data_IF_455510356891
#
_entry.id   IF_455510356891
#
_cell.length_a   1.000
_cell.length_b   1.000
_cell.length_c   1.000
_cell.angle_alpha   90.00
_cell.angle_beta   90.00
_cell.angle_gamma   90.00
#
_symmetry.space_group_name_H-M   'P 1'
#
loop_
_entity.id
_entity.type
_entity.pdbx_description
1 polymer ?
#
# COMPACT_ATOMS: atom_id res chain seq x y z
N UNK A 1 2.97 -17.93 -10.16
CA UNK A 1 3.28 -16.94 -9.73
C UNK A 1 3.53 -16.74 -8.34
N UNK A 2 4.72 -17.06 -6.96
CA UNK A 2 3.63 -17.14 -5.37
C UNK A 2 3.62 -16.26 -4.58
N UNK A 3 3.20 -15.74 -3.58
CA UNK A 3 3.25 -14.64 -2.79
C UNK A 3 3.24 -15.89 -1.19
N UNK A 4 4.98 -14.61 -0.77
CA UNK A 4 4.81 -15.46 0.32
C UNK A 4 4.00 -14.79 1.14
N UNK A 5 4.51 -15.69 2.95
CA UNK A 5 3.49 -15.08 3.73
C UNK A 5 4.62 -15.72 4.85
N UNK A 6 4.29 -15.05 5.45
CA UNK A 6 5.28 -15.58 7.34
C UNK A 6 4.07 -15.78 8.56
N UNK A 7 4.16 -16.61 9.44
CA UNK A 7 3.14 -16.85 10.78
C UNK A 7 3.66 -15.67 11.65
N UNK A 8 2.67 -14.61 12.48
CA UNK A 8 3.27 -13.85 13.63
C UNK A 8 2.14 -14.80 14.80
N UNK A 9 3.03 -14.36 15.48
CA UNK A 9 2.54 -14.89 16.89
C UNK A 9 1.83 -13.49 16.84
N UNK A 10 0.78 -13.65 18.22
CA UNK A 10 -0.02 -12.33 18.59
C UNK A 10 -0.59 -12.80 19.76
N UNK A 11 -0.64 -12.32 21.20
CA UNK A 11 -1.08 -12.30 22.18
C UNK A 11 -2.68 -11.75 22.11
N UNK A 12 -3.85 -12.08 22.64
CA UNK A 12 -5.18 -11.34 22.33
C UNK A 12 -5.03 -10.82 23.51
N UNK A 13 -5.75 -9.24 23.17
CA UNK A 13 -5.48 -8.58 24.78
C UNK A 13 -6.62 -8.15 25.07
N UNK A 14 -8.07 -8.73 23.83
CA UNK A 14 -9.68 -8.47 23.97
C UNK A 14 -10.22 -9.66 23.75
N UNK A 15 -11.46 -9.86 24.10
CA UNK A 15 -12.59 -10.60 24.09
C UNK A 15 -12.33 -11.81 24.64
N UNK A 16 -13.08 -13.38 24.36
CA UNK A 16 -13.14 -14.34 25.38
C UNK A 16 -11.57 -15.36 25.17
N UNK A 17 -10.60 -14.43 24.23
CA UNK A 17 -9.02 -14.80 24.02
C UNK A 17 -8.34 -14.57 24.53
N UNK A 18 -8.43 -13.42 25.70
CA UNK A 18 -7.77 -12.66 26.05
C UNK A 18 -6.52 -13.51 27.06
N UNK A 19 -5.18 -13.20 26.39
CA UNK A 19 -4.25 -13.43 27.33
C UNK A 19 -3.54 -14.69 26.44
N UNK A 20 -4.63 -15.57 25.56
CA UNK A 20 -3.49 -16.58 25.20
C UNK A 20 -3.32 -16.00 23.85
N UNK A 21 -2.18 -17.20 23.37
CA UNK A 21 -1.24 -16.54 22.16
C UNK A 21 -2.04 -17.67 21.06
N UNK A 22 -2.33 -16.86 20.12
CA UNK A 22 -2.82 -17.29 18.46
C UNK A 22 -1.78 -16.95 17.56
N UNK A 23 -1.53 -17.79 16.54
CA UNK A 23 -0.92 -17.61 15.65
C UNK A 23 -1.89 -17.29 14.12
N UNK A 24 -1.57 -15.88 13.42
CA UNK A 24 -1.78 -15.38 12.49
C UNK A 24 -0.90 -15.68 10.95
N UNK A 25 -1.22 -15.60 9.81
CA UNK A 25 -0.62 -15.80 8.46
C UNK A 25 -0.69 -14.02 7.88
N UNK A 26 0.30 -13.71 7.54
CA UNK A 26 0.14 -12.67 6.90
C UNK A 26 1.09 -12.13 5.49
N UNK A 27 0.77 -11.34 4.68
CA UNK A 27 1.69 -11.43 3.90
C UNK A 27 3.34 -11.14 3.94
N UNK A 28 4.31 -11.47 3.04
CA UNK A 28 5.52 -10.48 3.03
C UNK A 28 5.60 -9.52 1.74
N UNK A 29 5.72 -8.42 2.47
CA UNK A 29 6.31 -7.35 1.49
C UNK A 29 7.82 -7.49 1.59
N UNK A 30 7.96 -7.23 0.00
CA UNK A 30 9.73 -6.84 -0.56
C UNK A 30 9.76 -5.39 -0.69
N UNK A 31 8.76 -4.59 -0.55
CA UNK A 31 9.52 -3.37 -0.53
C UNK A 31 8.49 -2.89 -1.47
N UNK A 32 8.68 -1.36 -2.10
CA UNK A 32 7.69 -0.87 -2.80
C UNK A 32 8.47 -0.45 -3.89
N UNK A 33 8.26 -1.06 -5.00
CA UNK A 33 8.63 -0.29 -6.38
C UNK A 33 8.40 0.42 -6.47
N UNK A 34 9.32 1.52 -7.25
CA UNK A 34 9.33 3.00 -7.93
C UNK A 34 8.72 3.12 -9.48
N UNK A 35 7.81 4.36 -9.20
CA UNK A 35 7.63 4.33 -10.63
C UNK A 35 8.97 4.37 -11.68
N UNK A 36 10.09 4.85 -11.02
CA UNK A 36 11.18 5.08 -11.80
C UNK A 36 11.74 3.53 -12.50
N UNK A 37 11.78 2.65 -11.16
CA UNK A 37 11.63 1.07 -11.99
C UNK A 37 10.79 0.67 -12.64
N UNK A 38 9.43 0.80 -12.17
CA UNK A 38 8.45 -0.03 -13.45
C UNK A 38 8.63 0.58 -14.67
N UNK A 39 9.02 2.30 -14.71
CA UNK A 39 9.24 2.55 -16.00
C UNK A 39 10.83 1.85 -16.86
N UNK A 40 11.90 1.54 -15.76
CA UNK A 40 12.92 0.79 -16.36
C UNK A 40 12.68 -0.32 -16.90
N UNK A 41 11.38 -1.07 -16.13
CA UNK A 41 11.08 -2.63 -16.55
C UNK A 41 10.63 -2.39 -17.87
N UNK A 42 9.69 -1.54 -18.40
CA UNK A 42 8.45 -1.41 -19.18
C UNK A 42 9.76 -1.25 -20.04
N UNK A 43 10.65 -0.13 -20.09
CA UNK A 43 11.17 0.17 -21.31
C UNK A 43 12.59 -0.89 -21.86
N UNK A 44 12.92 -1.86 -21.27
CA UNK A 44 13.61 -3.19 -21.05
C UNK A 44 12.87 -3.72 -21.95
N UNK A 45 11.15 -3.98 -21.85
CA UNK A 45 10.82 -5.33 -22.76
C UNK A 45 9.39 -4.03 -23.85
N UNK A 46 9.99 -3.15 -24.66
CA UNK A 46 9.62 -2.43 -25.29
C UNK A 46 10.59 -1.33 -26.05
N UNK A 47 10.28 -0.25 -27.29
CA UNK A 47 10.78 0.21 -27.83
C UNK A 47 10.78 1.85 -27.25
N UNK A 48 10.20 2.15 -25.82
CA UNK A 48 9.90 3.39 -25.43
C UNK A 48 11.19 3.52 -24.49
N UNK A 49 11.47 4.61 -24.31
CA UNK A 49 12.64 4.81 -23.06
C UNK A 49 12.35 5.07 -22.17
N UNK A 50 12.95 5.12 -20.76
CA UNK A 50 12.32 5.06 -19.86
C UNK A 50 12.09 6.93 -19.05
N UNK A 51 12.83 7.67 -19.81
CA UNK A 51 12.34 9.04 -20.00
C UNK A 51 10.65 9.35 -20.61
N UNK A 52 10.29 8.53 -21.84
CA UNK A 52 9.04 8.68 -22.69
C UNK A 52 8.12 8.06 -21.62
N UNK A 53 8.06 6.86 -21.14
CA UNK A 53 7.55 6.02 -19.90
C UNK A 53 7.36 7.04 -18.74
N UNK A 54 8.04 8.08 -18.12
CA UNK A 54 8.18 8.23 -17.38
C UNK A 54 7.10 9.75 -17.30
N UNK A 55 7.09 10.20 -18.90
CA UNK A 55 6.50 11.24 -19.26
C UNK A 55 5.08 11.04 -19.16
N UNK A 56 4.92 9.78 -20.27
CA UNK A 56 3.32 9.65 -20.31
C UNK A 56 3.14 9.20 -18.82
N UNK A 57 3.21 8.71 -17.69
CA UNK A 57 3.07 8.41 -16.53
C UNK A 57 2.76 9.72 -15.58
N UNK A 58 4.19 10.69 -15.75
CA UNK A 58 3.44 11.77 -15.03
C UNK A 58 2.28 12.25 -15.37
N UNK A 59 2.19 12.69 -17.10
CA UNK A 59 0.76 13.15 -17.57
C UNK A 59 -0.47 12.57 -17.54
N UNK A 60 -0.48 11.21 -17.22
CA UNK A 60 -1.56 10.41 -16.63
C UNK A 60 -2.16 10.61 -15.44
N UNK A 61 -0.64 10.81 -14.36
CA UNK A 61 -1.05 11.35 -13.08
C UNK A 61 -1.69 12.58 -12.93
N UNK A 62 -1.06 13.56 -13.78
CA UNK A 62 -1.72 14.84 -13.46
C UNK A 62 -3.07 14.77 -13.68
N UNK A 63 -3.40 14.26 -14.87
CA UNK A 63 -4.82 14.64 -15.75
C UNK A 63 -6.02 13.64 -14.58
N UNK A 64 -5.49 12.51 -13.60
CA UNK A 64 -6.08 11.82 -12.96
C UNK A 64 -6.16 12.92 -11.54
N UNK A 65 -5.53 13.59 -10.96
CA UNK A 65 -5.57 14.44 -10.06
C UNK A 65 -6.83 15.84 -10.74
N UNK A 66 -6.81 16.22 -11.96
CA UNK A 66 -7.38 17.35 -11.90
C UNK A 66 -8.90 17.16 -12.49
N UNK A 67 -9.31 15.89 -12.74
CA UNK A 67 -10.33 15.19 -13.76
C UNK A 67 -10.95 14.42 -11.89
N UNK A 68 -10.61 14.19 -11.07
CA UNK A 68 -11.11 13.81 -9.90
C UNK A 68 -11.75 15.02 -9.00
N UNK A 69 -10.88 16.31 -9.20
CA UNK A 69 -11.23 17.84 -8.39
C UNK A 69 -12.75 18.20 -9.52
N UNK A 70 -12.86 17.97 -10.57
CA UNK A 70 -13.49 18.00 -11.43
C UNK A 70 -14.94 17.50 -11.21
N UNK A 71 -14.79 16.17 -10.26
CA UNK A 71 -15.69 15.24 -10.12
C UNK A 71 -16.05 14.31 -10.78
N UNK A 72 -14.91 13.82 -11.63
CA UNK A 72 -15.16 12.59 -12.76
C UNK A 72 -14.60 11.24 -11.71
N UNK A 73 -14.83 10.07 -11.67
CA UNK A 73 -14.01 8.82 -11.38
C UNK A 73 -13.34 8.50 -12.46
N UNK A 74 -11.78 8.08 -12.52
CA UNK A 74 -10.83 8.03 -13.47
C UNK A 74 -10.81 6.16 -13.45
N UNK A 75 -10.60 5.41 -14.24
CA UNK A 75 -10.35 4.39 -14.47
C UNK A 75 -9.06 4.25 -14.52
N UNK A 76 -8.62 3.23 -13.46
CA UNK A 76 -6.58 2.78 -13.56
C UNK A 76 -6.33 1.80 -14.18
N UNK A 77 -6.08 2.00 -15.63
CA UNK A 77 -6.05 0.85 -16.34
C UNK A 77 -6.34 -0.58 -16.42
N UNK A 78 -7.51 -0.91 -16.28
CA UNK A 78 -8.35 -1.61 -15.93
C UNK A 78 -8.47 -2.57 -15.14
N UNK A 79 -7.40 -2.14 -13.59
CA UNK A 79 -7.49 -2.37 -12.50
C UNK A 79 -8.94 -2.17 -11.24
N UNK A 80 -9.37 -0.62 -11.79
CA UNK A 80 -10.42 -0.47 -11.08
C UNK A 80 -10.66 1.25 -11.00
N UNK A 81 -10.88 1.68 -9.96
CA UNK A 81 -11.48 3.37 -10.29
C UNK A 81 -11.17 4.07 -9.08
N UNK A 82 -10.40 4.99 -9.41
CA UNK A 82 -10.47 6.23 -8.01
C UNK A 82 -11.37 6.72 -8.18
N UNK A 83 -11.86 7.44 -6.76
CA UNK A 83 -12.58 8.59 -6.98
C UNK A 83 -12.40 9.37 -5.81
N UNK A 84 -13.22 10.25 -5.24
CA UNK A 84 -13.10 10.88 -4.07
C UNK A 84 -14.39 10.88 -3.09
N UNK A 85 -14.50 10.79 -2.38
CA UNK A 85 -15.42 10.91 -1.29
C UNK A 85 -15.33 11.54 -0.09
N UNK A 86 -16.44 12.26 0.11
CA UNK A 86 -16.94 13.29 1.21
C UNK A 86 -16.98 12.68 2.83
N UNK A 87 -15.88 13.11 3.66
CA UNK A 87 -16.47 12.44 5.13
C UNK A 87 -16.69 13.38 5.82
N UNK A 88 -18.04 13.28 6.37
CA UNK A 88 -19.14 14.46 6.15
C UNK A 88 -19.18 14.12 8.09
N UNK A 89 -20.00 15.16 8.69
CA UNK A 89 -20.47 15.16 9.95
C UNK A 89 -21.80 14.81 10.14
N UNK A 90 -22.20 14.51 11.04
CA UNK A 90 -23.65 14.06 11.63
C UNK A 90 -24.57 14.65 10.71
N UNK A 91 -25.64 13.67 10.00
CA UNK A 91 -26.43 14.09 9.19
C UNK A 91 -27.11 15.11 10.04
N UNK A 92 -28.19 16.57 9.00
CA UNK A 92 -29.07 16.87 9.16
C UNK A 92 -30.79 16.58 8.98
N UNK A 93 -31.53 16.68 9.92
CA UNK A 93 -32.93 16.65 9.73
C UNK A 93 -33.60 17.47 8.29
N UNK A 94 -33.05 18.75 8.18
CA UNK A 94 -33.42 19.88 7.01
C UNK A 94 -32.56 20.13 6.17
N UNK A 95 -33.38 19.62 4.63
CA UNK A 95 -32.31 19.77 3.17
C UNK A 95 -31.74 21.23 3.29
N UNK A 96 -32.40 22.52 4.21
CA UNK A 96 -31.65 23.53 3.74
C UNK A 96 -30.24 23.74 4.85
N UNK A 97 -30.46 22.68 5.68
CA UNK A 97 -29.00 22.88 6.72
C UNK A 97 -27.59 21.89 6.08
N UNK A 98 -28.00 21.07 5.18
CA UNK A 98 -27.36 19.94 4.24
C UNK A 98 -26.38 21.15 3.49
N UNK A 99 -25.58 21.48 3.40
CA UNK A 99 -24.39 22.20 3.01
C UNK A 99 -23.19 21.82 3.25
N UNK A 100 -21.99 22.68 2.25
CA UNK A 100 -20.86 22.04 2.27
C UNK A 100 -20.00 22.41 3.56
N UNK A 101 -20.63 22.98 4.69
CA UNK A 101 -19.74 22.69 5.86
C UNK A 101 -20.18 21.84 6.59
N UNK A 102 -20.99 20.59 6.17
CA UNK A 102 -20.88 19.53 6.83
C UNK A 102 -20.06 18.56 5.97
N UNK A 103 -19.02 18.91 5.51
CA UNK A 103 -18.27 18.04 4.59
C UNK A 103 -16.97 18.26 5.28
N UNK A 104 -16.88 17.20 6.27
CA UNK A 104 -15.05 17.71 7.34
C UNK A 104 -13.84 17.54 6.43
N UNK A 105 -13.93 16.59 5.47
CA UNK A 105 -12.43 16.07 4.52
C UNK A 105 -13.01 15.63 3.26
N UNK A 106 -12.13 15.73 2.67
CA UNK A 106 -12.45 14.62 1.02
C UNK A 106 -11.23 13.64 1.00
N UNK A 107 -11.46 12.51 1.33
CA UNK A 107 -10.69 11.66 0.92
C UNK A 107 -10.86 10.58 -0.55
N UNK A 108 -9.60 10.21 -0.92
CA UNK A 108 -8.88 9.35 -1.96
C UNK A 108 -9.93 8.10 -1.77
N UNK A 109 -10.19 7.38 -2.69
CA UNK A 109 -10.79 6.05 -2.72
C UNK A 109 -10.25 5.30 -4.06
N UNK A 110 -10.12 4.04 -3.64
CA UNK A 110 -10.11 3.22 -4.94
C UNK A 110 -10.99 1.89 -4.60
N UNK A 111 -11.82 1.31 -5.82
CA UNK A 111 -12.71 0.41 -6.18
C UNK A 111 -12.07 -0.41 -6.85
N UNK A 112 -11.63 -1.43 -6.91
CA UNK A 112 -11.32 -2.79 -7.52
C UNK A 112 -12.06 -3.13 -8.53
N UNK A 113 -11.42 -3.69 -9.95
CA UNK A 113 -12.49 -4.27 -10.53
C UNK A 113 -12.27 -5.30 -10.23
N UNK A 114 -13.55 -6.48 -10.70
CA UNK A 114 -14.31 -7.72 -10.21
C UNK A 114 -15.10 -8.11 -11.38
N UNK A 115 -14.74 -9.64 -11.73
CA UNK A 115 -15.42 -10.55 -12.06
C UNK A 115 -16.47 -11.23 -10.73
N UNK A 116 -17.92 -11.88 -11.37
CA UNK A 116 -18.43 -12.17 -10.37
C UNK A 116 -19.06 -13.45 -10.76
N UNK A 117 -18.17 -14.35 -10.49
CA UNK A 117 -18.91 -16.06 -10.97
C UNK A 117 -20.65 -16.38 -11.00
N UNK A 118 -21.23 -17.73 -11.28
CA UNK A 118 -22.24 -18.34 -11.11
C UNK A 118 -22.75 -18.55 -10.04
N UNK A 119 -21.59 -18.52 -8.75
CA UNK A 119 -21.62 -19.12 -7.16
C UNK A 119 -21.72 -17.10 -6.44
N UNK A 120 -21.80 -16.52 -7.10
CA UNK A 120 -21.77 -14.99 -6.36
C UNK A 120 -20.42 -14.92 -5.99
N UNK A 121 -19.40 -16.07 -6.25
CA UNK A 121 -17.55 -15.24 -5.93
C UNK A 121 -17.03 -14.58 -6.90
N UNK A 122 -16.60 -12.85 -5.89
CA UNK A 122 -15.90 -12.53 -6.72
C UNK A 122 -14.50 -12.21 -6.93
N UNK A 123 -13.99 -12.46 -8.39
CA UNK A 123 -12.82 -12.61 -8.87
C UNK A 123 -12.44 -10.79 -8.93
N UNK A 124 -10.97 -10.36 -8.43
CA UNK A 124 -10.23 -9.12 -9.09
C UNK A 124 -9.60 -8.99 -9.88
N UNK A 125 -9.68 -8.29 -10.60
CA UNK A 125 -8.68 -8.75 -12.01
C UNK A 125 -7.07 -8.06 -11.82
N UNK A 126 -6.94 -7.09 -10.31
CA UNK A 126 -5.17 -7.39 -9.96
C UNK A 126 -4.77 -8.47 -9.49
N UNK A 127 -5.71 -9.54 -9.17
CA UNK A 127 -5.11 -11.14 -8.68
C UNK A 127 -5.06 -11.68 -9.63
N UNK A 128 -3.97 -12.71 -9.63
CA UNK A 128 -3.31 -13.40 -10.92
C UNK A 128 -4.62 -14.56 -10.61
N UNK A 129 -4.82 -14.94 -11.48
CA UNK A 129 -5.85 -16.57 -11.41
C UNK A 129 -4.88 -17.42 -10.66
N UNK A 130 -3.64 -17.58 -10.83
CA UNK A 130 -2.88 -18.93 -10.41
C UNK A 130 -1.53 -18.27 -9.35
N UNK A 131 -1.96 -17.96 -8.48
CA UNK A 131 -1.25 -17.01 -7.36
C UNK A 131 -0.81 -18.65 -6.00
N UNK A 132 0.02 -19.33 -5.80
CA UNK A 132 0.14 -19.79 -5.00
C UNK A 132 0.96 -19.28 -3.74
N UNK A 133 0.53 -19.88 -2.49
CA UNK A 133 1.14 -19.51 -1.14
C UNK A 133 2.12 -20.22 -0.75
N UNK A 134 3.20 -19.61 -0.52
CA UNK A 134 5.00 -20.22 -0.03
C UNK A 134 4.73 -19.57 1.46
N UNK A 135 5.25 -20.57 1.98
CA UNK A 135 5.91 -20.20 3.53
C UNK A 135 7.07 -19.25 3.38
N UNK A 136 7.82 -17.85 3.40
CA UNK A 136 8.54 -17.26 3.55
C UNK A 136 9.72 -18.20 4.05
N UNK A 137 11.04 -18.37 3.45
CA UNK A 137 12.52 -18.75 4.06
C UNK A 137 13.13 -17.41 3.31
N UNK A 138 14.16 -17.52 3.44
CA UNK A 138 15.58 -16.74 3.37
C UNK A 138 15.71 -16.93 1.78
N UNK A 139 15.90 -18.08 1.75
CA UNK A 139 16.14 -18.89 0.19
C UNK A 139 15.08 -18.28 -0.75
N UNK A 140 13.52 -18.01 -0.35
CA UNK A 140 12.70 -17.40 -0.95
C UNK A 140 12.67 -15.84 -1.32
N UNK A 141 13.57 -15.16 -0.85
CA UNK A 141 13.39 -13.98 -1.29
C UNK A 141 14.31 -13.35 -1.93
N UNK A 142 13.33 -12.57 -3.03
CA UNK A 142 13.66 -12.20 -4.25
C UNK A 142 14.77 -11.35 -4.40
N UNK A 143 15.16 -10.59 -3.39
CA UNK A 143 15.91 -9.47 -2.44
C UNK A 143 16.54 -9.92 -1.89
N UNK A 144 17.40 -11.13 -1.73
CA UNK A 144 18.55 -11.30 -1.03
C UNK A 144 19.73 -11.28 -0.44
N UNK A 145 20.14 -10.92 -2.36
CA UNK A 145 21.60 -10.00 -2.41
C UNK A 145 21.58 -8.47 -1.49
N UNK A 146 20.23 -7.81 -1.23
CA UNK A 146 20.18 -6.23 -1.05
C UNK A 146 19.91 -6.20 0.56
N UNK A 147 20.31 -7.27 1.18
CA UNK A 147 20.17 -7.15 2.89
C UNK A 147 20.97 -5.82 3.36
N UNK A 148 20.77 -4.29 3.45
CA UNK A 148 21.30 -3.39 4.40
C UNK A 148 22.17 -4.37 5.62
N UNK A 149 23.57 -4.30 5.59
CA UNK A 149 24.43 -5.14 6.47
C UNK A 149 24.14 -3.91 7.51
N UNK A 150 23.07 -3.38 8.55
CA UNK A 150 22.90 -2.37 9.23
C UNK A 150 23.09 -2.72 11.14
N UNK A 151 23.99 -3.58 11.27
CA UNK A 151 24.39 -3.89 12.62
C UNK A 151 25.05 -2.55 13.00
N UNK A 152 24.49 -0.99 13.16
CA UNK A 152 24.74 -0.29 13.88
C UNK A 152 24.04 0.26 15.23
N UNK A 153 24.49 -0.92 16.73
CA UNK A 153 24.37 -1.09 17.70
C UNK A 153 24.74 0.20 18.00
N UNK A 154 24.15 1.67 18.81
CA UNK A 154 25.02 2.70 19.33
C UNK A 154 25.64 2.21 20.32
N UNK A 155 27.31 2.27 20.51
CA UNK A 155 27.82 2.77 21.36
C UNK A 155 28.00 3.48 22.29
N UNK A 156 27.26 3.30 23.04
CA UNK A 156 26.88 4.60 24.17
C UNK A 156 28.52 4.33 25.30
N UNK A 157 28.61 5.41 25.76
CA UNK A 157 29.99 5.40 26.76
C UNK A 157 30.91 6.41 26.51
N UNK A 158 30.73 7.39 26.77
CA UNK A 158 31.17 8.73 27.43
C UNK A 158 31.04 9.52 28.61
N UNK A 159 31.54 8.81 29.68
CA UNK A 159 31.27 9.22 30.91
C UNK A 159 32.58 10.82 31.26
N UNK A 160 32.36 11.98 31.28
CA UNK A 160 33.09 12.73 31.22
C UNK A 160 33.89 12.44 32.77
N UNK A 161 34.64 12.20 32.97
CA UNK A 161 35.84 12.13 34.36
C UNK A 161 36.13 13.87 34.43
N UNK A 162 35.66 13.90 35.80
CA UNK A 162 36.14 15.09 35.99
C UNK A 162 36.95 15.24 36.87
N UNK A 163 38.43 16.39 36.39
CA UNK A 163 39.67 16.68 37.19
C UNK A 163 39.46 17.99 38.04
N UNK A 164 40.11 18.51 38.69
CA UNK A 164 40.10 19.45 39.72
C UNK A 164 41.41 19.75 39.94
N UNK A 165 41.30 21.24 39.75
CA UNK A 165 42.08 22.09 40.48
C UNK A 165 43.65 22.16 40.47
N UNK A 166 44.89 23.26 40.78
CA UNK A 166 44.36 23.92 41.52
C UNK A 166 44.18 25.58 40.83
#
# INVERSE_FOLDING_TARGET
MSKSYKVVKKTMNMGEKKGQTVYSVRPVSYGTLTTEEVAKQISTESTATTADVKAVLDRYAYYVVENLAKGYNIELLGFGTLYLRFITNKAVSEPKKANANLVKSIMPGFRPSFSVDRNGKRTYDLIPNRISLVKYSEDNDPNGDNKPSGDNKPSGGNTPSGGNTP
#
